data_IF_872215302079
#
_entry.id   IF_872215302079
#
_cell.length_a   1.000
_cell.length_b   1.000
_cell.length_c   1.000
_cell.angle_alpha   90.00
_cell.angle_beta   90.00
_cell.angle_gamma   90.00
#
_symmetry.space_group_name_H-M   'P 1'
#
loop_
_entity.id
_entity.type
_entity.pdbx_description
1 polymer ?
#
# COMPACT_ATOMS: atom_id res chain seq x y z
N UNK A 1 24.16 75.00 -8.26
CA UNK A 1 22.72 74.59 -8.54
C UNK A 1 22.93 72.90 -9.19
N UNK A 2 22.15 72.32 -8.16
CA UNK A 2 21.53 70.92 -8.15
C UNK A 2 20.68 70.66 -6.99
N UNK A 3 19.28 71.39 -7.14
CA UNK A 3 18.52 70.53 -5.90
C UNK A 3 17.75 69.23 -6.26
N UNK A 4 17.84 68.40 -5.28
CA UNK A 4 17.66 67.40 -5.55
C UNK A 4 15.72 67.17 -5.59
N UNK A 5 15.12 66.55 -6.03
CA UNK A 5 13.28 66.72 -5.57
C UNK A 5 13.33 66.13 -4.79
N UNK A 6 11.87 66.92 -4.23
CA UNK A 6 11.13 65.69 -2.94
C UNK A 6 10.90 64.60 -3.02
N UNK A 7 10.91 63.64 -2.11
CA UNK A 7 10.53 62.20 -1.79
C UNK A 7 9.03 61.93 -2.36
N UNK A 8 9.17 61.40 -3.29
CA UNK A 8 7.24 60.99 -3.41
C UNK A 8 6.79 60.48 -2.11
N UNK A 9 5.22 60.65 -1.68
CA UNK A 9 4.70 60.30 -0.26
C UNK A 9 4.15 58.18 -1.19
N UNK A 10 4.89 57.80 -0.30
CA UNK A 10 4.63 56.45 -0.47
C UNK A 10 3.12 55.96 -0.30
N UNK A 11 2.43 55.25 -0.43
CA UNK A 11 1.17 53.82 -0.89
C UNK A 11 0.19 53.97 0.71
N UNK A 12 -0.74 54.49 1.20
CA UNK A 12 -1.08 54.64 2.22
C UNK A 12 -1.07 53.00 2.44
N UNK A 13 -0.54 52.60 4.52
CA UNK A 13 -0.99 51.44 4.75
C UNK A 13 -2.01 51.26 4.75
N UNK A 14 -2.01 50.22 3.60
CA UNK A 14 -3.44 49.37 4.33
C UNK A 14 -3.25 48.25 4.61
N UNK A 15 -3.97 48.37 5.68
CA UNK A 15 -3.82 47.58 7.10
C UNK A 15 -4.27 45.88 6.35
N UNK A 16 -3.25 44.81 6.62
CA UNK A 16 -3.90 43.67 5.83
C UNK A 16 -5.27 43.24 6.74
N UNK A 17 -5.95 43.61 5.66
CA UNK A 17 -7.46 42.58 5.88
C UNK A 17 -7.24 41.46 5.63
N UNK A 18 -6.91 41.02 6.28
CA UNK A 18 -6.61 39.28 6.68
C UNK A 18 -7.82 38.99 6.40
N UNK A 19 -8.75 38.84 5.53
CA UNK A 19 -9.73 38.19 5.24
C UNK A 19 -9.62 36.42 5.81
N UNK A 20 -9.47 36.16 6.75
CA UNK A 20 -9.53 34.52 7.40
C UNK A 20 -11.08 34.05 6.63
N UNK A 21 -10.62 33.69 5.18
CA UNK A 21 -11.33 32.84 4.51
C UNK A 21 -11.20 31.76 5.44
N UNK A 22 -12.14 31.43 6.59
CA UNK A 22 -12.43 30.53 7.38
C UNK A 22 -13.08 29.17 6.25
N UNK A 23 -12.12 29.12 5.40
CA UNK A 23 -12.36 27.98 4.76
C UNK A 23 -12.65 26.77 5.76
N UNK A 24 -13.86 26.72 6.51
CA UNK A 24 -14.63 25.20 7.17
C UNK A 24 -15.03 24.64 5.89
N UNK A 25 -13.89 23.72 4.96
CA UNK A 25 -14.67 22.50 4.61
C UNK A 25 -13.84 21.61 4.82
N UNK A 26 -14.86 21.51 6.07
CA UNK A 26 -14.97 20.05 7.02
C UNK A 26 -15.24 18.77 5.79
N UNK A 27 -14.39 18.83 4.71
CA UNK A 27 -15.08 17.68 3.70
C UNK A 27 -15.49 16.57 4.94
N UNK A 28 -16.97 15.53 5.07
CA UNK A 28 -16.81 14.67 5.88
C UNK A 28 -15.65 13.89 5.94
N UNK A 29 -15.77 13.78 7.10
CA UNK A 29 -14.50 12.33 7.74
C UNK A 29 -15.14 11.09 7.15
N UNK A 30 -13.73 10.31 6.47
CA UNK A 30 -14.38 8.98 5.84
C UNK A 30 -14.67 8.33 6.68
N UNK A 31 -16.07 7.85 6.54
CA UNK A 31 -16.53 6.35 7.39
C UNK A 31 -15.63 5.26 7.41
N UNK A 32 -15.00 5.31 6.75
CA UNK A 32 -13.72 3.69 6.57
C UNK A 32 -12.73 4.23 7.52
N UNK A 33 -12.56 5.40 7.68
CA UNK A 33 -11.42 5.43 8.73
C UNK A 33 -11.71 5.32 10.19
N UNK A 34 -13.17 5.34 10.42
CA UNK A 34 -14.01 5.29 12.11
C UNK A 34 -13.71 3.63 11.79
N UNK A 35 -13.60 2.95 10.94
CA UNK A 35 -14.38 1.64 11.05
C UNK A 35 -13.04 0.50 10.83
N UNK A 36 -11.93 1.24 10.44
CA UNK A 36 -10.94 0.12 9.60
C UNK A 36 -9.71 0.68 10.49
N UNK A 37 -9.86 0.54 11.87
CA UNK A 37 -8.73 0.86 13.05
C UNK A 37 -8.17 -0.12 13.53
N UNK A 38 -8.43 -1.31 13.00
CA UNK A 38 -7.63 -2.53 13.38
C UNK A 38 -6.28 -3.26 12.89
N UNK A 39 -5.28 -2.96 13.13
CA UNK A 39 -4.33 -2.72 12.61
C UNK A 39 -3.69 -4.81 12.21
N UNK A 40 -3.44 -4.68 10.91
CA UNK A 40 -2.91 -5.95 10.30
C UNK A 40 -1.47 -6.16 9.60
N UNK A 41 -0.90 -7.17 10.19
CA UNK A 41 0.28 -7.07 9.65
C UNK A 41 0.17 -8.32 7.86
N UNK A 42 0.88 -7.42 7.28
CA UNK A 42 1.30 -8.54 6.16
C UNK A 42 2.76 -8.41 5.86
N UNK A 43 3.40 -9.74 5.87
CA UNK A 43 4.52 -9.71 4.98
C UNK A 43 4.62 -10.10 3.42
N UNK A 44 5.33 -9.20 2.96
CA UNK A 44 5.46 -8.69 1.63
C UNK A 44 6.85 -9.88 1.10
N UNK A 45 6.62 -10.80 -0.09
CA UNK A 45 7.90 -11.07 -0.31
C UNK A 45 8.23 -11.41 -2.28
N UNK A 46 9.25 -10.07 -2.61
CA UNK A 46 9.90 -10.48 -4.09
C UNK A 46 10.74 -11.11 -4.01
N UNK A 47 10.65 -12.20 -5.40
CA UNK A 47 11.44 -13.20 -5.71
C UNK A 47 12.28 -12.51 -6.66
N UNK A 48 14.06 -12.82 -6.22
CA UNK A 48 14.30 -12.48 -7.69
C UNK A 48 14.87 -13.61 -8.20
N UNK A 49 14.98 -14.08 -9.34
CA UNK A 49 15.73 -15.47 -9.32
C UNK A 49 16.47 -15.16 -10.90
N UNK A 50 17.91 -15.47 -11.08
CA UNK A 50 18.24 -14.51 -12.02
C UNK A 50 18.14 -13.18 -12.41
N UNK A 51 18.13 -12.98 -13.47
CA UNK A 51 17.82 -11.27 -13.98
C UNK A 51 16.41 -11.16 -13.83
N UNK A 52 15.67 -12.29 -13.37
CA UNK A 52 14.29 -12.12 -13.35
C UNK A 52 13.46 -11.69 -11.84
N UNK A 53 12.54 -10.63 -12.04
CA UNK A 53 11.52 -11.08 -10.82
C UNK A 53 10.57 -11.39 -10.81
N UNK A 54 10.05 -12.45 -10.16
CA UNK A 54 9.21 -13.19 -9.81
C UNK A 54 7.77 -12.41 -9.52
N UNK A 55 6.46 -12.57 -9.59
CA UNK A 55 5.49 -11.19 -8.90
C UNK A 55 5.87 -11.21 -7.58
N UNK A 56 5.20 -10.47 -6.90
CA UNK A 56 5.33 -10.24 -5.24
C UNK A 56 4.43 -10.71 -4.99
N UNK A 57 4.39 -11.36 -3.65
CA UNK A 57 3.16 -12.19 -2.76
C UNK A 57 3.24 -11.35 -1.44
N UNK A 58 1.85 -10.81 -1.20
CA UNK A 58 0.99 -10.31 0.20
C UNK A 58 1.06 -11.89 0.48
N UNK A 59 1.54 -11.61 1.65
CA UNK A 59 1.41 -13.19 2.79
C UNK A 59 0.65 -12.92 3.64
N UNK A 60 -0.48 -13.40 4.21
CA UNK A 60 -1.81 -12.88 5.58
C UNK A 60 -2.17 -14.34 5.55
N UNK A 61 -1.39 -14.76 7.06
CA UNK A 61 -1.77 -15.41 8.24
C UNK A 61 -2.53 -15.11 9.34
N UNK A 62 -3.50 -15.79 9.94
CA UNK A 62 -4.24 -15.57 11.08
C UNK A 62 -4.72 -17.34 11.36
N UNK A 63 -5.63 -16.90 12.44
CA UNK A 63 -5.78 -18.41 13.22
C UNK A 63 -6.37 -19.23 11.79
N UNK A 64 -7.18 -18.97 11.56
CA UNK A 64 -7.88 -19.88 10.37
C UNK A 64 -7.93 -19.41 9.24
N UNK A 65 -6.77 -18.44 8.41
CA UNK A 65 -6.53 -18.18 7.43
C UNK A 65 -5.24 -17.64 6.92
N UNK A 66 -4.56 -18.87 5.88
CA UNK A 66 -3.79 -18.39 5.00
C UNK A 66 -3.70 -18.36 3.53
N UNK A 67 -3.51 -17.07 3.32
CA UNK A 67 -3.77 -16.47 2.07
C UNK A 67 -2.53 -15.99 1.75
N UNK A 68 -2.34 -16.41 0.82
CA UNK A 68 -1.25 -15.72 -0.85
C UNK A 68 -2.02 -14.59 -1.71
N UNK A 69 -1.72 -13.21 -1.78
CA UNK A 69 -1.94 -12.53 -2.50
C UNK A 69 -1.07 -11.87 -3.76
N UNK A 70 -1.16 -12.32 -5.04
CA UNK A 70 -0.05 -11.89 -5.98
C UNK A 70 -0.63 -10.46 -6.35
N UNK A 71 0.65 -10.32 -6.22
CA UNK A 71 0.28 -8.44 -7.19
C UNK A 71 2.14 -7.95 -7.62
N UNK A 72 1.84 -6.99 -8.72
CA UNK A 72 3.21 -6.44 -9.45
C UNK A 72 3.70 -5.21 -8.47
N UNK A 73 3.20 -5.46 -7.18
CA UNK A 73 3.97 -4.25 -6.45
C UNK A 73 5.27 -4.15 -6.17
N UNK A 74 6.36 -3.17 -6.20
CA UNK A 74 8.11 -3.40 -6.18
C UNK A 74 8.24 -2.33 -5.00
N UNK A 75 8.99 -2.70 -4.58
CA UNK A 75 9.72 -2.53 -3.40
C UNK A 75 9.16 -0.58 -3.32
N UNK A 76 9.58 0.29 -4.12
CA UNK A 76 9.51 1.53 -4.19
C UNK A 76 7.94 2.37 -3.93
N UNK A 77 7.11 1.23 -4.66
CA UNK A 77 5.80 1.61 -4.38
C UNK A 77 4.99 0.85 -2.72
N UNK A 78 5.83 -0.14 -2.32
CA UNK A 78 5.55 -0.43 -0.95
C UNK A 78 6.31 0.50 0.37
N UNK A 79 7.39 1.42 -0.40
CA UNK A 79 7.45 2.59 0.67
C UNK A 79 7.03 3.70 0.52
N UNK A 80 5.62 3.86 -0.06
CA UNK A 80 4.90 5.09 0.18
C UNK A 80 3.76 4.70 1.21
N UNK A 81 4.13 3.56 2.13
CA UNK A 81 2.89 2.90 2.73
C UNK A 81 3.39 3.72 4.03
N UNK A 82 2.64 4.37 5.09
CA UNK A 82 3.30 4.32 6.36
C UNK A 82 3.40 2.71 7.40
N UNK A 83 4.47 2.55 7.90
CA UNK A 83 5.31 1.44 8.68
C UNK A 83 6.39 0.71 8.00
N UNK A 84 6.27 0.87 5.98
CA UNK A 84 6.73 -0.16 5.72
C UNK A 84 8.29 -0.34 6.16
N UNK A 85 9.02 -1.65 6.03
CA UNK A 85 9.82 -2.04 7.07
C UNK A 85 10.44 -3.04 6.02
N UNK A 86 11.56 -2.80 5.58
CA UNK A 86 12.53 -3.94 4.84
C UNK A 86 13.49 -4.70 6.00
N UNK A 87 12.80 -5.65 5.80
CA UNK A 87 13.21 -7.02 7.12
C UNK A 87 14.33 -7.75 6.73
N UNK A 88 14.89 -8.27 5.13
CA UNK A 88 16.24 -7.86 4.64
C UNK A 88 16.03 -9.03 3.06
N UNK A 89 17.33 -9.62 2.57
CA UNK A 89 17.07 -10.86 1.71
C UNK A 89 17.18 -12.26 1.96
N UNK A 90 16.89 -13.23 1.53
CA UNK A 90 17.04 -14.02 2.21
C UNK A 90 17.01 -15.46 1.66
N UNK A 91 18.50 -16.29 1.29
CA UNK A 91 18.11 -17.14 0.62
C UNK A 91 16.86 -18.20 0.85
N UNK A 92 16.53 -19.28 0.03
CA UNK A 92 15.40 -20.10 0.26
C UNK A 92 15.39 -20.71 1.34
N UNK A 93 14.23 -20.90 2.44
CA UNK A 93 14.66 -21.85 3.65
C UNK A 93 14.93 -23.14 3.62
N UNK A 94 14.12 -23.90 2.49
CA UNK A 94 14.77 -25.20 2.40
C UNK A 94 14.63 -25.13 0.73
N UNK A 95 15.38 -26.16 0.35
CA UNK A 95 15.45 -27.02 -1.06
C UNK A 95 13.89 -27.17 -1.78
N UNK A 96 14.14 -26.86 -2.94
CA UNK A 96 12.71 -26.81 -3.72
C UNK A 96 11.73 -25.28 -3.66
N UNK A 97 12.23 -24.42 -2.56
CA UNK A 97 11.39 -22.86 -2.40
C UNK A 97 12.26 -22.35 -3.74
N UNK A 98 11.42 -22.59 -4.96
CA UNK A 98 12.14 -21.29 -5.69
C UNK A 98 10.73 -20.12 -6.18
N UNK A 99 9.66 -19.71 -5.74
CA UNK A 99 8.71 -19.01 -5.88
C UNK A 99 8.37 -18.02 -4.44
N UNK A 100 7.65 -16.92 -4.28
CA UNK A 100 7.33 -16.20 -3.29
C UNK A 100 5.86 -17.23 -3.32
N UNK A 101 5.30 -18.27 -3.94
CA UNK A 101 3.90 -18.63 -3.14
C UNK A 101 4.28 -20.43 -2.73
N UNK A 102 5.56 -21.00 -3.17
CA UNK A 102 6.26 -21.88 -2.62
C UNK A 102 6.88 -21.62 -1.16
N UNK A 103 7.06 -20.45 -1.44
CA UNK A 103 7.75 -19.59 0.15
C UNK A 103 6.40 -19.55 0.80
N UNK A 104 5.18 -18.88 0.82
CA UNK A 104 4.17 -18.85 1.34
C UNK A 104 3.57 -20.49 1.94
N UNK A 105 3.49 -21.78 1.21
CA UNK A 105 3.26 -22.71 1.63
C UNK A 105 4.00 -23.30 2.69
N UNK A 106 5.10 -23.17 2.36
CA UNK A 106 6.77 -23.65 3.16
C UNK A 106 6.15 -23.27 4.49
N UNK A 107 5.55 -21.69 4.41
CA UNK A 107 5.40 -21.26 6.34
C UNK A 107 4.11 -21.84 6.91
N UNK A 108 3.25 -21.47 5.76
CA UNK A 108 1.57 -21.96 6.49
C UNK A 108 1.47 -22.82 7.84
N UNK A 109 2.48 -24.38 7.36
CA UNK A 109 2.15 -24.95 8.23
C UNK A 109 2.99 -24.23 9.71
N UNK A 110 4.20 -23.93 9.58
CA UNK A 110 4.46 -23.34 10.84
C UNK A 110 4.10 -22.80 11.75
N UNK A 111 2.93 -21.98 11.01
CA UNK A 111 2.40 -20.74 11.26
C UNK A 111 0.77 -20.75 12.03
N UNK A 112 0.50 -22.10 11.63
CA UNK A 112 -1.19 -23.03 11.93
C UNK A 112 -1.79 -22.41 13.21
N UNK A 113 -2.90 -21.73 13.50
CA UNK A 113 -3.41 -21.67 14.45
C UNK A 113 -3.10 -20.47 15.24
N UNK A 114 -1.57 -19.91 14.14
CA UNK A 114 -1.84 -18.25 15.42
C UNK A 114 -1.72 -17.26 14.97
N UNK A 115 -2.14 -16.61 15.78
CA UNK A 115 -2.96 -15.03 15.02
C UNK A 115 -1.74 -14.18 14.61
N UNK A 116 -2.09 -13.12 13.43
CA UNK A 116 -1.92 -12.72 12.41
C UNK A 116 -0.51 -12.12 13.09
N UNK A 117 -0.26 -11.43 13.85
CA UNK A 117 0.97 -10.92 14.12
C UNK A 117 2.23 -11.42 14.86
N UNK A 118 2.20 -12.65 15.66
CA UNK A 118 2.46 -13.58 15.72
C UNK A 118 2.82 -14.69 15.06
N UNK A 119 2.12 -14.63 13.87
CA UNK A 119 2.63 -15.74 12.41
C UNK A 119 3.69 -14.82 11.75
N UNK A 120 3.57 -13.64 11.61
CA UNK A 120 4.56 -13.01 10.82
C UNK A 120 5.68 -12.83 11.54
N UNK A 121 5.78 -12.12 13.04
CA UNK A 121 6.92 -12.56 13.87
C UNK A 121 7.70 -13.85 14.05
N UNK A 122 7.11 -15.18 13.98
CA UNK A 122 7.48 -16.19 13.82
C UNK A 122 8.21 -16.44 12.44
N UNK A 123 7.64 -16.42 11.46
CA UNK A 123 8.10 -16.47 10.15
C UNK A 123 9.39 -15.18 9.66
N UNK A 124 9.76 -14.19 10.48
CA UNK A 124 10.52 -13.46 10.47
C UNK A 124 12.17 -13.95 11.15
N UNK A 125 11.58 -14.64 12.62
CA UNK A 125 12.37 -15.28 13.69
C UNK A 125 13.36 -16.43 12.67
N UNK A 126 12.12 -17.50 11.68
CA UNK A 126 12.86 -18.54 11.44
C UNK A 126 13.88 -17.97 10.60
N UNK A 127 13.52 -16.87 9.47
CA UNK A 127 14.60 -16.50 8.27
C UNK A 127 15.41 -15.91 9.06
N UNK A 128 15.52 -15.27 9.86
CA UNK A 128 16.61 -15.10 10.76
C UNK A 128 17.69 -15.81 11.30
N UNK A 129 16.66 -16.96 11.46
CA UNK A 129 17.47 -17.93 12.23
C UNK A 129 18.23 -18.44 11.75
N UNK A 130 17.62 -18.98 10.46
CA UNK A 130 18.29 -19.48 9.51
C UNK A 130 19.97 -19.53 9.29
N UNK A 131 20.47 -18.18 9.57
CA UNK A 131 21.82 -17.84 9.58
C UNK A 131 22.96 -18.91 9.79
N UNK A 132 22.53 -19.97 9.28
CA UNK A 132 24.06 -20.08 8.74
C UNK A 132 24.41 -21.46 7.75
N UNK A 133 23.31 -21.31 6.54
CA UNK A 133 23.53 -21.80 5.42
C UNK A 133 24.17 -20.52 4.40
N UNK A 134 25.65 -21.16 4.49
CA UNK A 134 26.62 -20.09 3.73
C UNK A 134 26.03 -19.50 2.46
N UNK A 135 26.08 -18.29 2.39
CA UNK A 135 26.26 -17.16 0.87
C UNK A 135 26.96 -18.07 0.17
N UNK A 136 26.24 -19.56 -0.49
CA UNK A 136 26.78 -19.71 -1.80
C UNK A 136 26.52 -18.91 -2.80
N UNK A 137 27.48 -18.42 -3.23
CA UNK A 137 27.28 -16.75 -5.01
C UNK A 137 26.52 -17.79 -5.84
N UNK A 138 25.97 -19.49 -5.48
CA UNK A 138 25.55 -20.41 -6.20
C UNK A 138 23.93 -20.62 -6.01
N UNK A 139 23.61 -19.69 -5.25
CA UNK A 139 22.00 -19.93 -4.77
C UNK A 139 21.54 -18.65 -6.38
N UNK A 140 20.37 -19.42 -6.91
CA UNK A 140 19.93 -18.60 -8.10
C UNK A 140 18.71 -18.03 -7.72
N UNK A 141 18.19 -17.95 -6.41
CA UNK A 141 17.08 -17.61 -5.56
C UNK A 141 17.33 -17.07 -4.60
N UNK A 142 16.62 -15.74 -4.36
CA UNK A 142 16.73 -15.13 -3.29
C UNK A 142 15.21 -13.83 -3.51
N UNK A 143 15.16 -14.08 -1.84
CA UNK A 143 13.86 -13.26 -1.47
C UNK A 143 13.46 -11.87 -0.80
N UNK A 144 13.62 -11.09 -1.23
CA UNK A 144 13.29 -9.62 -0.54
C UNK A 144 12.51 -9.72 0.40
N UNK A 145 12.30 -9.46 1.50
CA UNK A 145 11.42 -9.52 2.49
C UNK A 145 11.19 -8.23 3.33
N UNK A 146 9.57 -8.32 3.37
CA UNK A 146 9.15 -6.31 3.80
C UNK A 146 7.98 -6.98 4.40
N UNK A 147 7.58 -5.76 5.27
CA UNK A 147 6.44 -5.76 6.39
C UNK A 147 5.43 -4.54 5.94
N UNK A 148 4.55 -4.80 6.35
CA UNK A 148 3.36 -3.65 5.80
C UNK A 148 2.57 -3.67 6.67
N UNK A 149 1.76 -2.61 7.56
CA UNK A 149 0.70 -2.67 7.90
C UNK A 149 -0.69 -2.30 6.99
N UNK A 150 -2.11 -2.95 7.22
CA UNK A 150 -2.91 -2.54 6.67
C UNK A 150 -4.11 -2.47 8.32
N UNK A 151 -5.36 -1.90 6.98
CA UNK A 151 -6.01 -1.82 8.26
C UNK A 151 -7.80 -2.01 7.91
N UNK A 152 -8.06 -3.10 8.71
CA UNK A 152 -9.48 -3.92 8.69
C UNK A 152 -10.48 -3.13 9.57
N UNK A 153 -11.46 -3.49 8.88
CA UNK A 153 -12.69 -3.81 10.30
C UNK A 153 -13.09 -4.25 11.30
N UNK A 154 -12.14 -5.51 11.28
CA UNK A 154 -12.04 -6.43 12.55
C UNK A 154 -10.16 -6.65 13.19
N UNK A 155 -10.50 -7.02 14.08
CA UNK A 155 -8.82 -7.50 14.77
C UNK A 155 -8.61 -8.89 13.84
N UNK A 156 -9.45 -9.40 13.77
CA UNK A 156 -9.02 -10.65 13.25
C UNK A 156 -10.21 -11.49 12.10
N UNK A 157 -9.74 -12.45 11.02
CA UNK A 157 -10.54 -12.99 10.30
C UNK A 157 -10.76 -12.05 9.11
N UNK A 158 -9.96 -10.97 8.91
CA UNK A 158 -10.32 -10.14 7.78
C UNK A 158 -11.08 -10.18 6.82
N UNK A 159 -10.11 -11.51 5.90
CA UNK A 159 -10.12 -12.42 4.70
C UNK A 159 -10.65 -14.11 5.26
N UNK A 160 -11.22 -14.14 6.04
CA UNK A 160 -11.67 -15.85 6.37
C UNK A 160 -12.61 -16.27 5.77
N UNK A 161 -13.09 -17.35 5.14
CA UNK A 161 -14.57 -18.47 4.33
C UNK A 161 -13.83 -17.41 2.67
N UNK A 162 -12.77 -17.57 2.35
CA UNK A 162 -12.54 -17.60 1.23
C UNK A 162 -12.81 -16.34 0.21
N UNK A 163 -13.04 -15.11 1.61
CA UNK A 163 -13.23 -13.68 1.20
C UNK A 163 -11.83 -13.36 0.14
N UNK A 164 -11.88 -12.75 -0.43
CA UNK A 164 -11.11 -11.42 -1.50
C UNK A 164 -10.40 -10.09 -0.85
N UNK A 165 -9.29 -9.73 -0.75
CA UNK A 165 -9.22 -8.59 -0.48
C UNK A 165 -9.08 -7.55 -1.93
N UNK A 166 -10.21 -6.29 -0.77
CA UNK A 166 -10.54 -5.45 -1.50
C UNK A 166 -9.21 -3.95 -1.04
N UNK A 167 -9.03 -2.72 -1.22
CA UNK A 167 -8.06 -1.99 -0.86
C UNK A 167 -8.44 -0.45 -1.25
N UNK A 168 -7.83 0.26 -0.31
CA UNK A 168 -8.38 2.02 -0.24
C UNK A 168 -7.35 2.49 0.34
N UNK A 169 -6.64 3.59 -0.14
CA UNK A 169 -5.70 4.33 0.79
C UNK A 169 -5.95 5.62 1.35
N UNK A 170 -5.55 5.69 2.65
CA UNK A 170 -6.02 7.24 3.15
C UNK A 170 -4.50 7.91 4.07
N UNK A 171 -4.70 9.10 4.25
CA UNK A 171 -3.56 9.81 4.82
C UNK A 171 -4.19 10.81 5.42
N UNK A 172 -4.63 10.17 7.17
CA UNK A 172 -5.12 10.93 7.75
C UNK A 172 -4.45 12.64 8.98
N UNK A 173 -3.57 12.06 8.59
CA UNK A 173 -2.49 13.14 9.69
C UNK A 173 -1.74 14.01 7.97
N UNK A 174 -2.65 14.50 6.83
CA UNK A 174 -2.94 15.44 5.75
C UNK A 174 -2.69 17.08 6.56
N UNK A 175 -1.78 17.43 6.09
CA UNK A 175 -1.71 18.90 6.52
C UNK A 175 -2.77 19.61 6.23
N UNK A 176 -3.05 19.50 5.39
CA UNK A 176 -4.38 20.37 4.85
C UNK A 176 -5.92 19.74 5.50
N UNK A 177 -5.91 18.32 4.99
CA UNK A 177 -6.70 18.10 5.06
C UNK A 177 -7.09 16.79 5.20
N UNK A 178 -7.45 15.04 5.53
CA UNK A 178 -7.47 13.88 5.60
C UNK A 178 -7.78 13.38 4.25
N UNK A 179 -7.07 13.10 3.69
CA UNK A 179 -7.50 12.49 2.06
C UNK A 179 -7.24 10.83 1.94
N UNK A 180 -8.58 10.70 1.48
CA UNK A 180 -8.51 8.66 1.20
C UNK A 180 -8.67 8.70 -0.35
N UNK A 181 -8.74 7.60 -0.74
CA UNK A 181 -9.05 7.15 -1.94
C UNK A 181 -10.28 6.09 -2.68
N UNK A 182 -10.44 5.65 -3.10
CA UNK A 182 -11.67 4.64 -3.82
C UNK A 182 -11.33 3.39 -3.14
N UNK A 183 -12.40 2.48 -3.20
CA UNK A 183 -12.26 0.91 -3.09
C UNK A 183 -11.51 0.55 -4.78
N UNK A 184 -10.14 -0.27 -4.84
CA UNK A 184 -10.25 -0.91 -5.81
C UNK A 184 -9.80 -2.29 -5.37
N UNK A 185 -9.87 -2.87 -7.07
CA UNK A 185 -9.48 -4.63 -6.79
C UNK A 185 -8.27 -4.91 -6.50
N UNK A 186 -7.68 -3.97 -6.80
CA UNK A 186 -6.00 -4.23 -7.30
C UNK A 186 -4.89 -3.18 -6.34
N UNK A 187 -3.96 -3.52 -5.29
CA UNK A 187 -3.56 -2.83 -4.78
C UNK A 187 -2.63 -1.85 -5.56
N UNK A 188 -2.36 -2.00 -6.67
CA UNK A 188 -1.07 -1.74 -7.43
C UNK A 188 -2.21 -0.28 -7.90
N UNK A 189 -3.56 -0.54 -8.24
CA UNK A 189 -4.10 0.97 -8.66
C UNK A 189 -4.21 1.87 -7.36
N UNK A 190 -4.42 1.13 -6.17
CA UNK A 190 -4.37 2.29 -4.97
C UNK A 190 -3.20 3.17 -4.67
N UNK A 191 -2.24 2.09 -4.74
CA UNK A 191 -1.32 2.65 -4.56
C UNK A 191 -0.34 3.83 -5.53
N UNK A 192 -0.62 3.51 -6.90
CA UNK A 192 -0.47 4.60 -7.79
C UNK A 192 -1.81 5.60 -7.83
N UNK A 193 -3.10 5.71 -7.49
CA UNK A 193 -3.66 6.91 -7.23
C UNK A 193 -2.92 7.73 -5.83
N UNK A 194 -2.72 6.73 -5.25
CA UNK A 194 -2.14 7.24 -3.59
C UNK A 194 -0.84 8.70 -4.03
N UNK A 195 0.01 8.01 -4.87
CA UNK A 195 1.13 8.18 -5.20
C UNK A 195 1.20 9.60 -5.92
N UNK A 196 -0.16 9.82 -7.10
CA UNK A 196 -0.13 10.82 -7.27
C UNK A 196 -0.81 12.15 -6.57
N UNK A 197 -1.62 11.31 -5.74
CA UNK A 197 -2.73 12.36 -4.68
C UNK A 197 -2.25 12.36 -3.30
N UNK A 198 -1.51 12.19 -2.88
CA UNK A 198 -0.87 12.00 -1.37
C UNK A 198 0.26 11.74 -1.31
N UNK A 199 1.12 11.33 -1.70
CA UNK A 199 2.37 10.85 -2.20
C UNK A 199 2.63 9.74 -0.69
N UNK A 200 3.71 10.05 0.25
CA UNK A 200 4.01 8.83 1.21
C UNK A 200 3.30 9.15 2.66
N UNK A 201 3.81 8.06 3.22
CA UNK A 201 3.22 8.05 4.34
C UNK A 201 1.29 7.55 4.44
N UNK A 202 1.36 6.72 3.75
CA UNK A 202 -0.17 6.09 3.22
C UNK A 202 -0.30 5.56 4.22
N UNK A 203 -1.72 5.17 4.96
CA UNK A 203 -2.45 4.51 5.73
C UNK A 203 -2.86 3.51 4.41
N UNK A 204 -3.03 2.06 4.30
CA UNK A 204 -3.38 1.04 3.87
C UNK A 204 -4.68 0.47 4.39
N UNK A 205 -6.37 0.57 3.62
CA UNK A 205 -6.98 0.20 4.24
C UNK A 205 -7.63 -1.24 3.48
N UNK A 206 -8.12 -2.02 4.36
CA UNK A 206 -7.84 -3.59 3.31
C UNK A 206 -9.49 -4.24 3.75
N UNK A 207 -10.55 -4.50 3.38
CA UNK A 207 -11.63 -4.94 3.13
C UNK A 207 -11.50 -6.62 2.63
N UNK A 208 -12.02 -7.96 3.40
CA UNK A 208 -12.51 -8.91 2.79
C UNK A 208 -14.25 -9.16 1.67
N UNK A 209 -14.24 -9.25 0.92
CA UNK A 209 -15.73 -9.48 -0.09
C UNK A 209 -15.47 -10.49 -0.72
N UNK A 210 -16.92 -10.79 -1.60
CA UNK A 210 -16.84 -11.95 -2.06
C UNK A 210 -15.60 -11.68 -3.56
N UNK A 211 -15.86 -13.04 -3.87
CA UNK A 211 -15.26 -12.82 -5.50
C UNK A 211 -16.05 -12.22 -6.13
N UNK A 212 -17.58 -11.84 -6.53
CA UNK A 212 -18.44 -11.36 -7.24
C UNK A 212 -18.09 -9.82 -7.05
N UNK A 213 -18.26 -9.23 -6.05
CA UNK A 213 -17.97 -7.89 -5.55
C UNK A 213 -16.67 -7.56 -6.10
N UNK A 214 -15.49 -8.02 -5.90
CA UNK A 214 -13.96 -7.78 -6.02
C UNK A 214 -14.35 -7.49 -7.49
N UNK A 215 -14.72 -8.26 -8.53
CA UNK A 215 -15.10 -8.50 -10.21
C UNK A 215 -15.42 -7.29 -10.70
N UNK A 216 -16.83 -6.97 -9.86
CA UNK A 216 -17.41 -5.72 -10.09
C UNK A 216 -16.99 -4.12 -10.36
N UNK A 217 -15.49 -4.61 -9.19
CA UNK A 217 -15.24 -3.15 -8.65
C UNK A 217 -14.08 -2.98 -10.37
N UNK A 218 -13.35 -4.55 -10.69
CA UNK A 218 -12.59 -4.51 -11.35
C UNK A 218 -13.40 -4.21 -13.14
N UNK A 219 -14.57 -4.35 -12.76
CA UNK A 219 -15.14 -4.57 -14.29
C UNK A 219 -15.46 -2.55 -14.22
N UNK A 220 -15.88 -2.15 -13.31
CA UNK A 220 -16.43 -0.77 -12.83
C UNK A 220 -14.93 0.47 -13.27
N UNK A 221 -13.64 -0.57 -12.83
CA UNK A 221 -12.52 0.59 -13.42
C UNK A 221 -12.01 0.10 -14.62
N UNK A 222 -12.29 -0.96 -15.26
CA UNK A 222 -12.24 -0.92 -17.11
C UNK A 222 -13.38 0.11 -17.71
N UNK A 223 -14.51 0.38 -17.40
CA UNK A 223 -15.29 1.11 -17.77
C UNK A 223 -14.92 2.45 -17.82
N UNK A 224 -14.71 3.00 -16.83
CA UNK A 224 -13.70 4.31 -16.55
C UNK A 224 -12.81 4.40 -17.29
N UNK A 225 -11.76 3.66 -17.58
CA UNK A 225 -10.97 3.60 -18.54
C UNK A 225 -11.09 3.72 -20.05
N UNK A 226 -11.90 3.06 -20.39
CA UNK A 226 -12.36 3.21 -21.67
C UNK A 226 -13.18 4.19 -22.33
N UNK A 227 -13.94 4.92 -20.95
CA UNK A 227 -14.25 6.31 -21.61
C UNK A 227 -12.82 7.32 -21.84
N UNK A 228 -12.30 7.24 -20.68
CA UNK A 228 -10.85 8.23 -21.07
C UNK A 228 -10.42 8.21 -21.86
N UNK A 229 -9.98 7.00 -22.40
CA UNK A 229 -9.31 6.39 -24.24
C UNK A 229 -10.00 7.10 -25.38
N UNK A 230 -11.74 7.34 -24.87
CA UNK A 230 -12.41 7.62 -26.09
C UNK A 230 -12.55 8.86 -25.88
N UNK A 231 -12.71 9.74 -24.65
CA UNK A 231 -12.46 11.69 -24.67
C UNK A 231 -10.66 11.38 -25.29
N UNK A 232 -9.72 11.09 -25.23
CA UNK A 232 -8.72 11.51 -25.60
C UNK A 232 -8.41 11.32 -27.01
N UNK A 233 -9.20 10.20 -27.81
CA UNK A 233 -9.58 9.80 -29.02
C UNK A 233 -10.05 10.92 -29.59
N UNK A 234 -10.98 11.60 -29.38
CA UNK A 234 -12.15 12.79 -29.54
C UNK A 234 -11.23 14.37 -29.24
N UNK A 235 -10.07 14.15 -28.54
CA UNK A 235 -9.53 15.81 -28.63
C UNK A 235 -8.07 15.68 -29.90
N UNK A 236 -8.03 14.38 -30.38
CA UNK A 236 -6.99 14.85 -31.48
C UNK A 236 -7.77 14.63 -33.10
N UNK A 237 -8.91 15.07 -33.07
CA UNK A 237 -9.51 15.30 -34.08
C UNK A 237 -10.29 16.73 -34.20
N UNK A 238 -9.83 17.88 -33.29
CA UNK A 238 -9.73 19.02 -33.78
C UNK A 238 -8.26 19.88 -34.28
#
# INVERSE_FOLDING_TARGET
>A
METSPPPYPGPPEQTPVVHTIKTTTTQPEDPDLETHIHPHTLLVSITRKDAQILPTVLHYWNHDSSIAILTKLTAAQLDHIRGFKEVGTFPPPVEGVCDSLALHRCFASLVEGKGNREAVDEVISQLRGSGDITSSKDCEVEFCVFVITVFGVKSEGLLTGGLAPVWKWAKPESVYYPRTGFWEAEVESVLADAEWMAGRGLQLLMQGVSEETKQELRRARSKITSIDWDIDCLGFLR
#
